data_IF_550786039933
#
_entry.id   IF_550786039933
#
_cell.length_a   1.000
_cell.length_b   1.000
_cell.length_c   1.000
_cell.angle_alpha   90.00
_cell.angle_beta   90.00
_cell.angle_gamma   90.00
#
_symmetry.space_group_name_H-M   'P 1'
#
loop_
_entity.id
_entity.type
_entity.pdbx_description
1 polymer ?
#
# COMPACT_ATOMS: atom_id res chain seq x y z
N UNK A 1 4.57 -8.33 -4.04
CA UNK A 1 2.98 -8.92 -3.58
C UNK A 1 3.27 -8.38 -2.09
N UNK A 2 1.68 -7.49 -2.35
CA UNK A 2 1.65 -7.31 -0.70
C UNK A 2 0.63 -8.50 0.16
N UNK A 3 1.25 -8.67 1.65
CA UNK A 3 0.52 -9.71 2.60
C UNK A 3 -0.58 -9.28 3.53
N UNK A 4 -1.15 -9.98 4.00
CA UNK A 4 -1.86 -9.49 5.02
C UNK A 4 -1.84 -10.11 6.69
N UNK A 5 -1.31 -9.29 7.65
CA UNK A 5 -0.81 -10.29 8.39
C UNK A 5 -2.04 -9.98 9.87
N UNK A 6 -2.53 -10.70 10.28
CA UNK A 6 -3.17 -10.49 11.27
C UNK A 6 -2.44 -10.58 12.78
N UNK A 7 -3.14 -9.52 13.74
CA UNK A 7 -2.27 -9.21 14.92
C UNK A 7 -2.93 -8.13 15.94
N UNK A 8 -2.89 -8.51 17.00
CA UNK A 8 -3.67 -8.06 18.00
C UNK A 8 -4.92 -7.63 17.71
N UNK A 9 -5.70 -8.45 17.12
CA UNK A 9 -7.37 -8.13 16.34
C UNK A 9 -7.32 -7.18 15.61
N UNK A 10 -6.14 -6.85 14.88
CA UNK A 10 -6.45 -6.33 13.76
C UNK A 10 -5.25 -6.87 12.34
N UNK A 11 -6.03 -6.64 11.47
CA UNK A 11 -5.12 -6.96 10.27
C UNK A 11 -4.49 -5.74 9.80
N UNK A 12 -3.02 -5.96 9.12
CA UNK A 12 -2.12 -4.95 8.87
C UNK A 12 -1.28 -6.06 7.11
N UNK A 13 -1.14 -4.65 6.29
CA UNK A 13 -0.69 -4.75 5.05
C UNK A 13 0.61 -4.99 5.13
N UNK A 14 1.59 -6.18 5.28
CA UNK A 14 2.71 -6.20 5.09
C UNK A 14 3.41 -6.36 3.46
N UNK A 15 4.94 -5.88 3.71
CA UNK A 15 5.23 -5.78 2.05
C UNK A 15 6.20 -6.96 2.26
N UNK A 16 6.32 -8.31 1.54
CA UNK A 16 7.08 -9.36 1.18
C UNK A 16 8.55 -8.90 0.23
N UNK A 17 9.41 -9.03 1.02
CA UNK A 17 11.25 -7.97 0.97
C UNK A 17 11.49 -8.31 -0.35
N UNK A 18 10.74 -9.74 -1.16
CA UNK A 18 11.18 -9.97 -2.96
C UNK A 18 10.21 -9.78 -3.62
N UNK A 19 9.11 -8.48 -3.20
CA UNK A 19 8.09 -8.08 -3.70
C UNK A 19 8.77 -7.21 -5.06
N UNK A 20 8.54 -7.42 -6.76
CA UNK A 20 8.43 -6.68 -7.59
C UNK A 20 7.46 -5.43 -7.73
N UNK A 21 6.39 -5.44 -6.57
CA UNK A 21 5.73 -4.30 -6.42
C UNK A 21 6.31 -3.23 -6.23
N UNK A 22 6.55 -2.28 -6.39
CA UNK A 22 6.61 -0.13 -5.48
C UNK A 22 6.29 -0.88 -4.25
N UNK A 23 7.14 -0.33 -2.94
CA UNK A 23 6.50 0.39 -1.74
C UNK A 23 5.86 1.49 -1.81
N UNK A 24 5.52 1.92 -1.04
CA UNK A 24 4.73 3.53 -0.75
C UNK A 24 5.59 4.21 -0.29
N UNK A 25 5.55 5.77 -0.85
CA UNK A 25 6.75 6.36 -0.26
C UNK A 25 5.84 7.14 1.05
N UNK A 26 7.03 7.35 2.31
CA UNK A 26 6.25 7.79 3.01
C UNK A 26 5.92 9.26 3.06
N UNK A 27 4.96 9.69 4.02
CA UNK A 27 3.94 10.90 3.70
C UNK A 27 3.21 11.04 2.49
N UNK A 28 2.81 9.98 2.01
CA UNK A 28 1.95 9.72 1.15
C UNK A 28 0.30 9.44 1.45
N UNK A 29 -0.33 9.29 1.10
CA UNK A 29 -2.18 8.65 0.95
C UNK A 29 -1.50 7.32 1.30
N UNK A 30 -1.24 6.77 0.65
CA UNK A 30 -0.70 5.13 0.31
C UNK A 30 -0.05 4.75 1.39
N UNK A 31 0.99 5.49 1.55
CA UNK A 31 1.82 5.11 3.18
C UNK A 31 0.92 5.15 4.22
N UNK A 32 0.14 5.72 4.38
CA UNK A 32 -0.86 6.08 5.53
C UNK A 32 -1.77 4.55 5.37
N UNK A 33 -2.18 4.77 4.55
CA UNK A 33 -2.82 3.15 4.17
C UNK A 33 -2.34 1.79 4.53
N UNK A 34 -1.50 2.12 4.09
CA UNK A 34 -0.10 1.02 4.27
C UNK A 34 -0.03 0.51 5.97
N UNK A 35 0.24 1.55 6.78
CA UNK A 35 0.64 1.54 8.05
C UNK A 35 -0.82 1.67 9.14
N UNK A 36 -2.13 1.61 8.42
CA UNK A 36 -2.93 1.20 9.29
C UNK A 36 -2.90 -0.02 9.73
N UNK A 37 -4.04 -0.04 10.65
CA UNK A 37 -4.96 -1.19 10.97
C UNK A 37 -6.07 -1.59 10.79
N UNK A 38 -6.86 -2.70 10.52
CA UNK A 38 -8.08 -2.43 10.11
C UNK A 38 -8.54 -3.57 10.85
N UNK A 39 -10.14 -3.41 10.92
CA UNK A 39 -11.06 -3.87 12.12
C UNK A 39 -10.99 -5.63 11.18
N UNK A 40 -11.06 -5.49 9.71
CA UNK A 40 -11.79 -6.25 8.98
C UNK A 40 -10.72 -7.36 7.54
N UNK A 41 -10.45 -8.20 7.25
CA UNK A 41 -9.68 -8.66 6.26
C UNK A 41 -10.26 -7.72 4.99
N UNK A 42 -11.26 -7.70 4.71
CA UNK A 42 -12.42 -6.79 3.45
C UNK A 42 -11.29 -5.76 3.58
N UNK A 43 -11.75 -4.72 4.55
CA UNK A 43 -11.32 -3.49 4.56
C UNK A 43 -9.18 -3.47 4.50
N UNK A 44 -8.79 -4.41 5.02
CA UNK A 44 -7.68 -4.45 4.59
C UNK A 44 -6.79 -4.42 3.22
N UNK A 45 -7.94 -5.56 2.50
CA UNK A 45 -8.23 -5.52 0.96
C UNK A 45 -8.84 -4.25 -0.03
N UNK A 46 -9.59 -4.03 0.48
CA UNK A 46 -9.91 -2.55 -0.14
C UNK A 46 -8.97 -1.59 -0.30
N UNK A 47 -8.20 -1.23 1.01
CA UNK A 47 -6.94 -0.44 1.12
C UNK A 47 -5.72 -0.83 0.24
N UNK A 48 -5.59 -2.05 0.05
CA UNK A 48 -4.56 -2.54 -0.55
C UNK A 48 -4.62 -2.60 -1.94
N UNK A 49 -5.65 -2.36 -2.61
CA UNK A 49 -6.10 -2.14 -3.99
C UNK A 49 -6.17 -0.85 -4.14
N UNK A 50 -6.44 0.20 -3.50
CA UNK A 50 -6.00 1.85 -3.10
C UNK A 50 -4.64 1.54 -3.47
N UNK A 51 -3.73 1.24 -2.46
CA UNK A 51 -2.42 1.55 -2.04
C UNK A 51 -1.75 0.89 -3.76
N UNK A 52 -2.40 -0.06 -4.56
CA UNK A 52 -1.67 -0.48 -5.73
C UNK A 52 -2.56 0.36 -6.61
N UNK A 53 -3.48 1.36 -7.06
CA UNK A 53 -3.43 2.53 -7.95
C UNK A 53 -2.62 3.75 -7.62
N UNK A 54 -2.80 3.84 -6.01
CA UNK A 54 -1.98 5.48 -5.84
C UNK A 54 -0.60 5.33 -6.39
N UNK A 55 -0.06 4.10 -5.99
CA UNK A 55 1.90 3.96 -6.00
C UNK A 55 1.89 3.82 -7.70
N UNK A 56 0.61 3.31 -8.37
CA UNK A 56 1.02 3.46 -10.08
C UNK A 56 0.47 4.86 -10.75
N UNK A 57 0.04 5.88 -10.22
CA UNK A 57 -0.49 7.06 -10.25
C UNK A 57 0.90 7.80 -9.98
N UNK A 58 1.24 7.22 -9.02
CA UNK A 58 2.74 8.34 -8.72
C UNK A 58 3.92 7.93 -9.72
N UNK A 59 3.60 6.21 -9.96
CA UNK A 59 4.99 6.52 -11.00
C UNK A 59 5.05 7.10 -12.20
N UNK A 60 3.40 7.15 -12.56
CA UNK A 60 3.06 7.75 -13.76
C UNK A 60 3.61 9.62 -13.89
N UNK A 61 3.24 10.09 -12.51
CA UNK A 61 3.30 11.40 -12.64
C UNK A 61 4.84 11.99 -12.30
N UNK A 62 6.07 11.29 -12.11
CA UNK A 62 6.72 11.34 -12.19
C UNK A 62 7.99 10.82 -13.33
N UNK A 63 6.83 10.17 -14.32
CA UNK A 63 7.47 9.99 -15.95
C UNK A 63 6.33 11.35 -16.40
N UNK A 64 5.81 12.14 -16.07
CA UNK A 64 5.71 13.34 -16.84
C UNK A 64 5.64 14.88 -16.57
N UNK A 65 6.80 14.69 -14.88
CA UNK A 65 7.80 15.91 -15.19
C UNK A 65 8.73 16.11 -16.33
N UNK A 66 9.13 16.88 -17.28
CA UNK A 66 9.39 17.62 -18.26
C UNK A 66 10.79 18.29 -17.43
N UNK A 67 11.91 17.97 -17.91
CA UNK A 67 13.17 18.59 -17.53
C UNK A 67 13.12 20.15 -18.59
#
# INVERSE_FOLDING_TARGET
>A
MYAFQFQDGSWRIDFLTNSRSPRPRPRTEAYDLYEASYLSRHDANAAMEKIRTLVSDDSRRKHEEPR
#
